data_IF_151980951207
#
_entry.id   IF_151980951207
#
_cell.length_a   1.000
_cell.length_b   1.000
_cell.length_c   1.000
_cell.angle_alpha   90.00
_cell.angle_beta   90.00
_cell.angle_gamma   90.00
#
_symmetry.space_group_name_H-M   'P 1'
#
loop_
_entity.id
_entity.type
_entity.pdbx_description
1 polymer ?
#
# COMPACT_ATOMS: atom_id res chain seq x y z
N UNK A 1 64.35 -9.96 -0.24
CA UNK A 1 63.92 -8.80 0.58
C UNK A 1 63.22 -8.24 -0.63
N UNK A 2 61.84 -7.64 -0.80
CA UNK A 2 61.01 -7.46 -1.72
C UNK A 2 60.06 -8.59 -2.37
N UNK A 3 59.16 -8.67 -3.13
CA UNK A 3 57.52 -7.92 -2.81
C UNK A 3 56.58 -9.33 -2.56
N UNK A 4 55.98 -8.35 -1.94
CA UNK A 4 54.21 -9.38 -1.44
C UNK A 4 54.01 -9.40 -3.23
N UNK A 5 52.75 -10.13 -3.36
CA UNK A 5 52.14 -10.45 -4.01
C UNK A 5 51.07 -9.32 -3.92
N UNK A 6 50.83 -8.34 -4.54
CA UNK A 6 49.43 -7.59 -4.44
C UNK A 6 48.25 -8.36 -5.25
N UNK A 7 47.37 -9.34 -4.53
CA UNK A 7 46.30 -9.78 -4.80
C UNK A 7 45.32 -8.61 -4.58
N UNK A 8 44.51 -8.20 -5.68
CA UNK A 8 43.80 -7.51 -6.14
C UNK A 8 42.87 -7.34 -6.09
N UNK A 9 41.74 -7.63 -4.93
CA UNK A 9 40.21 -8.00 -5.44
C UNK A 9 39.27 -7.19 -6.83
N UNK A 10 39.04 -8.05 -7.44
CA UNK A 10 38.20 -7.21 -8.60
C UNK A 10 37.10 -7.40 -7.96
N UNK A 11 36.76 -5.88 -7.38
CA UNK A 11 35.68 -5.40 -6.84
C UNK A 11 34.73 -5.76 -8.83
N UNK A 12 33.98 -6.10 -8.83
CA UNK A 12 33.20 -6.24 -9.77
C UNK A 12 32.06 -4.97 -9.26
N UNK A 13 32.07 -3.97 -9.41
CA UNK A 13 31.39 -3.02 -9.64
C UNK A 13 30.31 -3.06 -9.93
N UNK A 14 28.93 -4.13 -9.83
CA UNK A 14 27.73 -3.56 -10.54
C UNK A 14 27.43 -2.27 -9.93
N UNK A 15 27.39 -1.49 -11.04
CA UNK A 15 27.13 -0.26 -10.33
C UNK A 15 25.03 -0.75 -10.46
N UNK A 16 24.64 -0.09 -9.68
CA UNK A 16 23.26 0.00 -9.75
C UNK A 16 22.72 1.42 -10.01
N UNK A 17 22.49 1.23 -11.60
CA UNK A 17 21.72 2.47 -11.76
C UNK A 17 20.91 3.24 -11.36
N UNK A 18 20.88 4.22 -9.97
CA UNK A 18 19.95 4.96 -9.71
C UNK A 18 19.17 6.05 -11.01
N UNK A 19 17.86 5.19 -10.88
CA UNK A 19 17.63 6.07 -12.15
C UNK A 19 16.73 6.87 -11.61
N UNK A 20 16.86 8.15 -12.02
CA UNK A 20 15.64 9.67 -11.40
C UNK A 20 14.63 9.96 -12.95
N UNK A 21 13.77 9.31 -12.46
CA UNK A 21 12.70 9.37 -13.30
C UNK A 21 11.37 10.11 -12.48
N UNK A 22 11.90 11.59 -12.25
CA UNK A 22 11.23 12.84 -11.79
C UNK A 22 9.60 13.05 -12.27
N UNK A 23 9.90 13.26 -14.22
CA UNK A 23 9.17 13.63 -14.87
C UNK A 23 7.78 12.05 -15.07
N UNK A 24 8.12 11.53 -15.75
CA UNK A 24 7.31 10.43 -15.79
C UNK A 24 6.55 9.67 -14.39
N UNK A 25 7.40 9.77 -13.22
CA UNK A 25 6.66 9.26 -12.25
C UNK A 25 5.98 10.16 -11.55
N UNK A 26 5.80 11.31 -12.11
CA UNK A 26 4.53 12.79 -11.67
C UNK A 26 3.22 12.14 -12.47
N UNK A 27 3.30 11.74 -13.79
CA UNK A 27 2.56 11.23 -14.51
C UNK A 27 1.74 10.54 -14.11
N UNK A 28 1.78 9.47 -13.79
CA UNK A 28 1.97 7.99 -13.83
C UNK A 28 1.51 8.32 -11.95
N UNK A 29 1.17 9.27 -10.88
CA UNK A 29 0.57 9.18 -9.69
C UNK A 29 -0.73 10.07 -10.10
N UNK A 30 -0.80 11.24 -11.30
CA UNK A 30 -1.94 12.28 -11.49
C UNK A 30 -2.83 11.18 -12.53
N UNK A 31 -2.57 10.17 -13.17
CA UNK A 31 -3.30 9.03 -13.43
C UNK A 31 -3.99 7.89 -12.61
N UNK A 32 -3.36 7.84 -11.98
CA UNK A 32 -3.54 6.65 -10.60
C UNK A 32 -4.60 7.21 -9.85
N UNK A 33 -3.96 8.84 -9.29
CA UNK A 33 -5.48 9.50 -8.68
C UNK A 33 -6.22 9.97 -9.24
N UNK A 34 -6.43 10.34 -11.04
CA UNK A 34 -7.22 9.90 -11.79
C UNK A 34 -8.18 9.17 -11.56
N UNK A 35 -7.50 7.56 -11.61
CA UNK A 35 -8.58 6.17 -11.98
C UNK A 35 -8.85 5.73 -10.20
N UNK A 36 -8.73 6.56 -9.43
CA UNK A 36 -9.15 6.30 -7.89
C UNK A 36 -10.32 7.19 -7.85
N UNK A 37 -10.04 8.68 -8.18
CA UNK A 37 -11.48 9.32 -8.01
C UNK A 37 -12.59 8.78 -8.91
N UNK A 38 -12.71 8.29 -10.32
CA UNK A 38 -13.41 7.40 -10.51
C UNK A 38 -14.41 6.03 -10.20
N UNK A 39 -13.71 5.67 -8.78
CA UNK A 39 -14.27 4.54 -8.71
C UNK A 39 -13.75 4.87 -6.93
N UNK A 40 -13.91 5.25 -5.73
CA UNK A 40 -12.86 5.28 -4.81
C UNK A 40 -13.33 4.08 -4.35
N UNK A 41 -14.60 3.54 -3.98
CA UNK A 41 -15.01 2.35 -3.62
C UNK A 41 -14.59 1.23 -3.92
N UNK A 42 -14.38 1.20 -5.18
CA UNK A 42 -13.30 -0.29 -5.63
C UNK A 42 -11.68 -0.40 -4.81
N UNK A 43 -11.32 0.49 -4.82
CA UNK A 43 -9.81 1.13 -4.04
C UNK A 43 -9.71 0.47 -2.93
N UNK A 44 -11.16 1.18 -2.01
CA UNK A 44 -10.70 1.04 -0.66
C UNK A 44 -11.49 -0.34 -0.12
N UNK A 45 -12.27 -1.51 -1.00
CA UNK A 45 -12.64 -2.46 -1.03
C UNK A 45 -11.60 -3.51 -1.23
N UNK A 46 -10.27 -3.10 -2.48
CA UNK A 46 -8.61 -3.45 -2.02
C UNK A 46 -8.59 -3.55 -0.89
N UNK A 47 -8.25 -2.63 -0.59
CA UNK A 47 -7.42 -2.07 0.72
C UNK A 47 -8.37 -3.00 1.82
N UNK A 48 -9.56 -2.93 2.24
CA UNK A 48 -10.01 -3.96 2.83
C UNK A 48 -9.61 -4.99 3.28
N UNK A 49 -10.30 -5.36 2.26
CA UNK A 49 -9.67 -6.55 2.09
C UNK A 49 -8.14 -7.18 2.28
N UNK A 50 -6.80 -6.92 1.93
CA UNK A 50 -5.53 -6.46 2.55
C UNK A 50 -5.95 -6.52 3.79
N UNK A 51 -6.33 -6.11 4.17
CA UNK A 51 -6.45 -5.56 5.85
C UNK A 51 -7.14 -6.59 6.42
N UNK A 52 -8.03 -7.10 6.33
CA UNK A 52 -8.56 -8.38 7.10
C UNK A 52 -7.71 -9.38 7.02
N UNK A 53 -7.40 -9.47 6.21
CA UNK A 53 -6.38 -10.59 5.19
C UNK A 53 -5.02 -10.60 6.44
N UNK A 54 -4.55 -9.62 7.13
CA UNK A 54 -3.50 -9.04 7.51
C UNK A 54 -2.33 -8.61 6.60
N UNK A 55 -2.56 -8.25 5.06
CA UNK A 55 -1.54 -8.16 4.37
C UNK A 55 -1.42 -6.42 4.25
N UNK A 56 -2.41 -5.78 5.02
CA UNK A 56 -2.03 -4.53 4.77
C UNK A 56 -0.82 -4.11 5.32
N UNK A 57 0.27 -3.35 4.90
CA UNK A 57 1.09 -2.83 5.32
C UNK A 57 1.37 -2.57 6.49
N UNK A 58 2.02 -3.55 7.42
CA UNK A 58 2.48 -3.33 8.82
C UNK A 58 3.86 -2.20 8.45
N UNK A 59 3.90 -1.14 8.55
CA UNK A 59 4.10 -0.22 8.60
C UNK A 59 5.69 -0.13 9.21
N UNK A 60 5.52 -0.61 10.20
CA UNK A 60 6.86 -1.45 10.74
C UNK A 60 7.90 -2.67 10.00
N UNK A 61 7.09 -3.27 8.80
CA UNK A 61 8.29 -4.38 8.01
C UNK A 61 8.42 -3.78 6.79
N UNK A 62 7.58 -2.19 6.33
CA UNK A 62 8.08 -1.83 4.81
C UNK A 62 9.86 -0.95 5.27
N UNK A 63 9.99 -0.82 6.62
CA UNK A 63 11.47 0.11 6.96
C UNK A 63 12.08 -1.04 7.57
N UNK A 64 12.03 -2.43 7.55
CA UNK A 64 13.72 -3.11 7.33
C UNK A 64 14.55 -3.70 5.98
N UNK A 65 14.55 -3.19 4.76
CA UNK A 65 15.43 -3.43 3.93
C UNK A 65 17.08 -3.55 4.23
N UNK A 66 17.91 -4.10 5.27
CA UNK A 66 18.84 -3.96 5.71
C UNK A 66 19.76 -2.92 5.45
N UNK A 67 19.87 -2.86 3.58
CA UNK A 67 21.21 -2.52 2.90
C UNK A 67 21.03 -1.16 2.13
N UNK A 68 19.89 -0.66 2.21
CA UNK A 68 19.38 0.77 1.34
C UNK A 68 19.54 1.93 2.63
N UNK A 69 20.21 3.00 3.03
CA UNK A 69 19.80 4.03 3.21
C UNK A 69 18.32 4.32 3.08
N UNK A 70 17.87 4.81 4.31
CA UNK A 70 16.21 4.57 4.70
C UNK A 70 15.54 5.65 2.96
N UNK A 71 15.08 4.42 2.38
CA UNK A 71 14.16 4.42 1.31
C UNK A 71 13.21 5.52 1.64
N UNK A 72 13.08 6.99 1.50
CA UNK A 72 11.80 7.53 0.84
C UNK A 72 11.46 6.54 0.31
N UNK A 73 10.61 6.21 0.85
CA UNK A 73 9.91 5.27 -0.44
C UNK A 73 9.15 6.42 -1.50
N UNK A 74 9.69 6.79 -2.48
CA UNK A 74 8.95 7.29 -3.59
C UNK A 74 7.81 6.48 -3.55
N UNK A 75 6.45 7.34 -3.42
CA UNK A 75 4.97 6.83 -3.09
C UNK A 75 4.91 6.02 -4.34
N UNK A 76 4.73 4.73 -4.56
CA UNK A 76 4.34 4.27 -5.14
C UNK A 76 2.85 4.45 -6.14
N UNK A 77 2.53 5.31 -7.11
CA UNK A 77 1.10 4.96 -7.43
C UNK A 77 0.11 3.84 -7.21
N UNK A 78 1.22 3.20 -7.92
CA UNK A 78 0.07 1.70 -8.21
C UNK A 78 0.30 1.04 -6.76
N UNK A 79 0.47 1.42 -5.46
CA UNK A 79 0.62 0.66 -4.19
C UNK A 79 -1.20 1.26 -3.93
N UNK A 80 -1.89 0.48 -2.90
CA UNK A 80 -2.71 0.61 -2.75
C UNK A 80 -3.31 1.05 -1.70
N UNK A 81 -2.05 1.56 -0.56
CA UNK A 81 -2.06 2.21 0.87
C UNK A 81 -1.94 3.65 0.33
N UNK A 82 -0.83 3.96 -0.78
CA UNK A 82 -0.91 4.92 -0.83
C UNK A 82 -2.13 6.03 -2.24
N UNK A 83 -3.32 4.92 -2.99
CA UNK A 83 -4.37 5.42 -3.79
C UNK A 83 -5.00 5.97 -2.67
N UNK A 84 -5.50 5.07 -1.72
CA UNK A 84 -6.22 5.28 -0.45
C UNK A 84 -6.43 6.33 0.55
N UNK A 85 -4.80 6.61 0.32
CA UNK A 85 -4.60 8.03 1.03
C UNK A 85 -5.01 9.22 0.09
N UNK A 86 -5.52 9.24 -1.05
CA UNK A 86 -5.62 10.65 -2.17
C UNK A 86 -7.04 11.53 -1.58
N UNK A 87 -7.73 10.68 -1.01
CA UNK A 87 -8.80 11.64 -0.35
C UNK A 87 -8.68 12.17 1.34
N UNK A 88 -7.11 12.04 1.76
CA UNK A 88 -6.74 12.36 3.13
C UNK A 88 -6.54 10.64 3.77
N UNK A 89 -5.77 10.88 5.18
CA UNK A 89 -5.82 9.55 6.02
C UNK A 89 -6.95 8.83 6.87
N UNK A 90 -7.67 10.19 7.06
CA UNK A 90 -9.61 9.95 7.58
C UNK A 90 -10.12 8.87 7.52
N UNK A 91 -10.31 9.15 5.62
CA UNK A 91 -11.33 7.79 5.22
C UNK A 91 -10.80 6.47 5.76
N UNK A 92 -9.54 6.00 5.65
CA UNK A 92 -8.64 5.16 6.39
C UNK A 92 -8.79 5.01 7.70
N UNK A 93 -8.59 5.57 8.19
CA UNK A 93 -8.97 5.49 9.97
C UNK A 93 -10.33 5.02 10.23
N UNK A 94 -10.90 5.81 9.49
CA UNK A 94 -12.49 5.50 9.82
C UNK A 94 -12.65 4.19 9.76
N UNK A 95 -12.16 3.40 8.12
CA UNK A 95 -12.78 1.94 7.78
C UNK A 95 -11.94 0.72 8.55
N UNK A 96 -10.80 1.38 8.65
CA UNK A 96 -10.10 0.39 10.18
C UNK A 96 -10.35 0.25 11.25
N UNK A 97 -10.80 1.19 11.79
CA UNK A 97 -11.58 1.05 13.10
C UNK A 97 -13.12 0.32 12.89
N UNK A 98 -13.58 0.40 12.22
CA UNK A 98 -14.76 -0.13 11.36
C UNK A 98 -14.71 -1.82 11.33
N UNK A 99 -13.55 -1.80 10.67
CA UNK A 99 -13.02 -3.34 10.47
C UNK A 99 -12.98 -4.26 11.33
N UNK A 100 -12.07 -3.46 12.29
CA UNK A 100 -10.73 -3.98 13.48
C UNK A 100 -12.57 -4.51 14.78
N UNK A 101 -13.51 -3.64 14.37
CA UNK A 101 -14.52 -4.06 15.19
C UNK A 101 -15.60 -5.27 14.93
N UNK A 102 -15.61 -5.70 13.41
CA UNK A 102 -16.07 -6.45 12.49
C UNK A 102 -15.60 -8.01 13.18
N UNK A 103 -14.87 -8.07 12.97
CA UNK A 103 -13.61 -9.59 12.87
C UNK A 103 -13.80 -10.25 14.41
N UNK A 104 -14.74 -10.57 14.36
CA UNK A 104 -14.97 -12.33 15.21
C UNK A 104 -14.74 -12.93 14.17
N UNK A 105 -13.61 -13.75 14.20
CA UNK A 105 -13.86 -15.10 13.42
C UNK A 105 -14.40 -16.38 13.37
N UNK A 106 -15.32 -16.08 12.34
CA UNK A 106 -16.63 -17.80 12.65
C UNK A 106 -15.70 -18.53 12.26
N UNK A 107 -16.78 -20.05 12.14
CA UNK A 107 -16.58 -20.96 11.82
C UNK A 107 -15.86 -21.25 10.70
N UNK A 108 -16.50 -20.46 9.58
CA UNK A 108 -15.82 -20.33 7.85
C UNK A 108 -14.57 -20.24 7.40
N UNK A 109 -14.09 -19.62 8.50
CA UNK A 109 -12.84 -19.40 8.46
C UNK A 109 -12.26 -17.87 7.94
N UNK A 110 -10.89 -17.17 8.88
CA UNK A 110 -10.95 -15.95 8.07
C UNK A 110 -10.80 -15.76 6.81
N UNK A 111 -10.21 -16.41 5.47
CA UNK A 111 -10.07 -15.60 4.25
C UNK A 111 -11.55 -15.75 3.46
N UNK A 112 -12.75 -16.61 3.74
CA UNK A 112 -13.96 -16.67 3.88
C UNK A 112 -14.67 -15.43 4.32
N UNK A 113 -14.63 -15.28 5.53
CA UNK A 113 -15.20 -14.22 6.50
C UNK A 113 -14.63 -12.69 5.76
N UNK A 114 -13.51 -12.50 5.17
CA UNK A 114 -12.72 -11.28 4.71
C UNK A 114 -13.88 -11.05 3.67
N UNK A 115 -13.78 -12.29 2.49
CA UNK A 115 -14.66 -11.85 1.29
C UNK A 115 -15.71 -11.40 1.35
N UNK A 116 -16.68 -12.36 2.61
CA UNK A 116 -18.04 -12.03 2.65
C UNK A 116 -18.01 -10.73 3.25
N UNK A 117 -17.79 -9.98 3.84
CA UNK A 117 -17.75 -8.84 4.58
C UNK A 117 -17.23 -7.73 3.77
N UNK A 118 -16.26 -7.99 2.76
CA UNK A 118 -15.70 -6.66 1.87
C UNK A 118 -16.56 -6.94 0.56
N UNK A 119 -17.54 -7.70 0.15
CA UNK A 119 -18.13 -7.71 -1.19
C UNK A 119 -19.06 -7.97 -1.10
N UNK A 120 -19.45 -8.96 0.03
CA UNK A 120 -21.60 -9.43 0.12
C UNK A 120 -22.03 -8.52 1.25
N UNK A 121 -21.37 -8.32 2.10
CA UNK A 121 -22.02 -7.59 3.43
C UNK A 121 -22.21 -6.00 3.20
N UNK A 122 -23.90 -5.78 2.84
CA UNK A 122 -24.19 -4.52 2.60
C UNK A 122 -24.01 -3.70 3.78
N UNK A 123 -24.04 -3.84 5.01
CA UNK A 123 -23.47 -2.79 6.16
C UNK A 123 -22.04 -2.46 5.79
N UNK A 124 -21.51 -3.18 5.29
CA UNK A 124 -19.88 -2.79 5.01
C UNK A 124 -20.15 -1.58 3.72
N UNK A 125 -20.68 -2.44 2.96
CA UNK A 125 -21.26 -1.50 1.50
C UNK A 125 -21.37 0.45 1.67
N UNK A 126 -22.48 0.09 2.65
CA UNK A 126 -23.12 1.17 3.50
C UNK A 126 -22.38 2.27 3.61
N UNK A 127 -21.53 1.60 4.71
CA UNK A 127 -20.64 2.29 5.42
C UNK A 127 -19.35 2.62 4.43
N UNK A 128 -18.84 2.12 3.79
CA UNK A 128 -17.88 2.61 2.58
C UNK A 128 -18.45 3.66 1.84
N UNK A 129 -19.11 3.54 1.82
CA UNK A 129 -20.24 4.35 0.47
C UNK A 129 -20.34 5.93 1.34
N UNK A 130 -20.83 5.96 2.50
CA UNK A 130 -20.81 6.92 3.51
C UNK A 130 -19.44 7.59 3.88
N UNK A 131 -18.30 6.80 3.57
CA UNK A 131 -16.98 7.12 4.14
C UNK A 131 -16.23 8.16 2.98
N UNK A 132 -16.47 7.25 1.99
CA UNK A 132 -16.13 8.28 0.04
C UNK A 132 -17.07 9.26 -0.17
N UNK A 133 -18.02 9.25 0.48
CA UNK A 133 -19.15 10.37 0.43
C UNK A 133 -18.67 11.86 1.36
N UNK A 134 -18.51 11.44 2.49
CA UNK A 134 -18.06 12.31 3.47
C UNK A 134 -16.53 12.99 3.03
N UNK A 135 -15.45 12.19 2.48
CA UNK A 135 -13.88 12.58 2.46
C UNK A 135 -13.47 12.43 0.68
N UNK A 136 -14.14 11.81 -0.19
CA UNK A 136 -13.56 11.75 -1.49
C UNK A 136 -14.81 13.30 -1.91
N UNK A 137 -14.89 13.96 -1.45
CA UNK A 137 -15.43 15.46 -2.22
C UNK A 137 -14.36 15.98 -3.27
N UNK A 138 -14.50 16.31 -4.20
CA UNK A 138 -13.22 17.39 -5.38
C UNK A 138 -13.10 18.44 -4.76
#
# INVERSE_FOLDING_TARGET
MFILSLITPILSLGRSYCYDETKAYSQSISEMRYEFKKDPVKYYKRWALMHCLGYASNERKMHQMPNCRERKETENPNHIDNMVKTCGIEPLEELKVYLDKRTSWDYNGKVNDCFYVVYEDKKFQERLEMIVEKYCKD
#
